data_IF_918513388426
#
_entry.id   IF_918513388426
#
_cell.length_a   1.000
_cell.length_b   1.000
_cell.length_c   1.000
_cell.angle_alpha   90.00
_cell.angle_beta   90.00
_cell.angle_gamma   90.00
#
_symmetry.space_group_name_H-M   'P 1'
#
loop_
_entity.id
_entity.type
_entity.pdbx_description
1 polymer ?
#
# COMPACT_ATOMS: atom_id res chain seq x y z
N UNK A 1 11.68 11.04 -18.44
CA UNK A 1 11.27 11.68 -17.38
C UNK A 1 11.00 10.47 -16.03
N UNK A 2 11.79 10.59 -15.05
CA UNK A 2 11.43 9.67 -14.50
C UNK A 2 10.51 9.41 -13.16
N UNK A 3 9.76 8.82 -12.62
CA UNK A 3 8.35 8.92 -11.75
C UNK A 3 9.05 9.31 -10.34
N UNK A 4 10.04 9.86 -10.13
CA UNK A 4 10.46 10.46 -9.01
C UNK A 4 10.40 11.78 -9.50
N UNK A 5 10.85 12.48 -11.09
CA UNK A 5 9.97 13.98 -11.24
C UNK A 5 8.93 14.36 -11.57
N UNK A 6 7.80 13.41 -11.92
CA UNK A 6 6.49 13.66 -11.65
C UNK A 6 6.16 13.91 -10.71
N UNK A 7 6.48 12.80 -9.67
CA UNK A 7 5.46 12.97 -7.84
C UNK A 7 6.12 14.23 -7.43
N UNK A 8 7.01 14.34 -7.72
CA UNK A 8 7.79 15.75 -7.09
C UNK A 8 7.14 16.56 -7.47
N UNK A 9 6.82 17.04 -8.66
CA UNK A 9 5.87 18.43 -9.43
C UNK A 9 4.74 18.61 -8.96
N UNK A 10 3.67 16.83 -8.52
CA UNK A 10 2.79 17.10 -8.49
C UNK A 10 2.72 17.64 -6.83
N UNK A 11 3.94 17.28 -5.91
CA UNK A 11 3.68 17.49 -4.73
C UNK A 11 4.23 19.28 -4.70
N UNK A 12 5.09 19.68 -5.13
CA UNK A 12 5.38 21.20 -5.70
C UNK A 12 3.77 22.17 -5.51
N UNK A 13 2.91 21.78 -6.85
CA UNK A 13 2.24 22.60 -7.20
C UNK A 13 0.79 22.40 -6.05
N UNK A 14 1.01 20.97 -5.62
CA UNK A 14 0.03 20.98 -4.43
C UNK A 14 0.12 22.02 -2.83
N UNK A 15 1.45 21.87 -2.44
CA UNK A 15 2.20 22.68 -1.69
C UNK A 15 2.27 24.48 -2.01
N UNK A 16 2.07 24.74 -3.46
CA UNK A 16 1.79 26.01 -3.97
C UNK A 16 0.95 26.13 -3.54
N UNK A 17 -0.31 25.37 -3.76
CA UNK A 17 -1.70 25.64 -4.36
C UNK A 17 -2.70 25.96 -2.46
N UNK A 18 -2.12 24.46 -1.97
CA UNK A 18 -2.28 24.42 0.04
C UNK A 18 -1.62 25.34 0.77
N UNK A 19 -0.34 25.82 -0.01
CA UNK A 19 0.56 26.30 1.74
C UNK A 19 1.38 24.81 2.09
N UNK A 20 2.75 25.04 2.14
CA UNK A 20 3.65 24.17 3.39
C UNK A 20 3.74 23.61 4.30
N UNK A 21 2.75 24.30 5.35
CA UNK A 21 1.99 24.01 6.57
C UNK A 21 0.82 22.98 6.70
N UNK A 22 0.14 22.54 5.42
CA UNK A 22 -0.60 21.80 5.40
C UNK A 22 -0.34 20.55 5.23
N UNK A 23 -1.26 19.83 6.24
CA UNK A 23 -1.27 18.35 6.55
C UNK A 23 -2.04 17.57 5.38
N UNK A 24 -2.76 18.22 4.30
CA UNK A 24 -3.69 17.21 3.84
C UNK A 24 -3.63 17.79 2.49
N UNK A 25 -3.24 17.23 1.19
CA UNK A 25 -3.06 18.16 0.10
C UNK A 25 -4.01 16.96 -1.40
N UNK A 26 -5.10 17.56 -1.56
CA UNK A 26 -5.88 16.46 -1.92
C UNK A 26 -5.68 17.16 -3.69
N UNK A 27 -6.09 16.09 -4.04
CA UNK A 27 -5.96 16.31 -6.26
C UNK A 27 -6.70 15.03 -6.47
N UNK A 28 -7.11 15.45 -7.84
CA UNK A 28 -8.14 14.84 -8.49
C UNK A 28 -7.53 13.69 -9.62
N UNK A 29 -8.08 13.50 -10.33
CA UNK A 29 -8.11 12.60 -12.05
C UNK A 29 -8.17 14.14 -12.94
N UNK A 30 -8.64 14.95 -12.53
CA UNK A 30 -8.80 16.13 -13.81
C UNK A 30 -7.19 16.54 -13.93
N UNK A 31 -6.83 16.69 -12.39
CA UNK A 31 -5.43 17.19 -12.08
C UNK A 31 -4.27 16.41 -12.53
N UNK A 32 -4.35 14.95 -12.57
CA UNK A 32 -3.37 14.61 -13.16
C UNK A 32 -3.23 14.48 -14.30
N UNK A 33 -4.72 14.63 -15.25
CA UNK A 33 -4.30 14.22 -16.81
C UNK A 33 -4.41 15.76 -17.39
N UNK A 34 -4.37 16.59 -16.31
CA UNK A 34 -3.87 17.99 -17.04
C UNK A 34 -2.27 17.93 -16.77
N UNK A 35 -2.00 17.29 -16.05
CA UNK A 35 -0.33 17.06 -15.77
C UNK A 35 0.46 16.10 -16.37
N UNK A 36 -0.65 15.04 -16.98
CA UNK A 36 -0.09 14.56 -18.18
C UNK A 36 0.15 14.84 -19.30
N UNK A 37 -0.93 15.74 -20.02
CA UNK A 37 -0.88 16.25 -21.05
C UNK A 37 0.61 17.54 -21.19
N UNK A 38 0.88 18.21 -20.27
CA UNK A 38 1.86 19.19 -20.04
C UNK A 38 3.07 19.02 -19.86
N UNK A 39 3.29 17.41 -19.44
CA UNK A 39 4.33 16.69 -19.10
C UNK A 39 4.72 15.58 -20.68
N UNK A 40 3.39 15.26 -21.63
CA UNK A 40 3.64 14.69 -22.08
C UNK A 40 3.87 13.16 -21.56
N UNK A 41 2.75 12.65 -20.44
CA UNK A 41 3.11 11.61 -19.67
C UNK A 41 2.25 11.05 -20.03
N UNK A 42 1.57 9.87 -20.03
CA UNK A 42 0.72 8.54 -20.44
C UNK A 42 0.65 8.38 -19.22
N UNK A 43 1.05 7.79 -17.84
CA UNK A 43 0.43 6.87 -17.24
C UNK A 43 0.43 7.55 -15.79
N UNK A 44 0.22 8.94 -15.65
CA UNK A 44 0.40 9.30 -14.54
C UNK A 44 0.04 8.02 -13.31
N UNK A 45 -1.35 7.77 -13.42
CA UNK A 45 -2.05 6.95 -12.51
C UNK A 45 -1.23 5.43 -11.72
N UNK A 46 -0.69 5.43 -12.68
CA UNK A 46 0.59 4.05 -12.44
C UNK A 46 1.82 4.65 -11.88
N UNK A 47 2.44 5.67 -11.35
CA UNK A 47 3.07 6.60 -11.05
C UNK A 47 2.67 6.66 -9.49
N UNK A 48 1.41 7.06 -9.45
CA UNK A 48 0.56 7.38 -7.97
C UNK A 48 0.67 6.13 -7.43
N UNK A 49 0.21 5.00 -7.72
CA UNK A 49 -0.24 3.51 -7.65
C UNK A 49 1.43 3.02 -7.03
N UNK A 50 2.53 3.62 -7.71
CA UNK A 50 3.69 2.91 -7.27
C UNK A 50 3.91 3.36 -5.70
N UNK A 51 4.15 4.54 -5.52
CA UNK A 51 4.74 5.13 -4.08
C UNK A 51 3.16 4.64 -3.06
N UNK A 52 2.35 4.89 -3.96
CA UNK A 52 0.85 4.21 -2.43
C UNK A 52 0.88 2.83 -2.06
N UNK A 53 1.60 2.19 -3.02
CA UNK A 53 1.88 0.41 -2.90
C UNK A 53 2.85 0.12 -1.95
N UNK A 54 3.54 1.23 -1.63
CA UNK A 54 5.18 1.24 -1.32
C UNK A 54 6.43 0.34 -2.30
N UNK A 55 6.14 0.11 -3.40
CA UNK A 55 7.05 -0.43 -4.10
C UNK A 55 8.38 0.63 -4.72
N UNK A 56 7.86 1.57 -4.47
CA UNK A 56 9.17 2.70 -4.18
C UNK A 56 8.70 3.61 -2.85
N UNK A 57 9.76 4.36 -2.63
CA UNK A 57 10.10 4.97 -1.47
C UNK A 57 9.72 6.91 -2.31
N UNK A 58 9.02 8.21 -1.67
CA UNK A 58 9.11 8.81 -1.99
C UNK A 58 10.78 9.84 -2.67
N UNK A 59 10.42 10.45 -2.90
CA UNK A 59 11.94 11.51 -3.41
C UNK A 59 12.59 12.08 -2.41
N UNK A 60 13.71 12.23 -1.91
CA UNK A 60 13.97 13.29 -1.35
C UNK A 60 13.18 14.63 -0.81
N UNK A 61 13.22 15.41 -1.54
CA UNK A 61 12.39 16.52 -1.62
C UNK A 61 10.92 16.12 -0.44
N UNK A 62 10.36 15.28 -0.79
CA UNK A 62 9.28 14.68 -0.77
C UNK A 62 9.45 14.30 1.18
N UNK A 63 9.93 13.15 1.09
CA UNK A 63 10.86 12.27 2.65
C UNK A 63 11.13 13.23 3.43
N UNK A 64 12.01 14.53 2.85
CA UNK A 64 13.05 14.99 3.50
C UNK A 64 11.77 16.32 4.21
N UNK A 65 10.26 16.26 3.83
CA UNK A 65 9.55 17.42 4.18
C UNK A 65 8.36 16.59 5.70
N UNK A 66 8.59 15.69 5.62
CA UNK A 66 7.84 14.94 6.80
C UNK A 66 7.52 13.69 6.67
N UNK A 67 6.75 12.98 6.54
CA UNK A 67 5.75 11.31 6.76
C UNK A 67 5.21 11.75 6.08
N UNK A 68 4.84 11.35 4.41
CA UNK A 68 3.81 11.11 3.62
C UNK A 68 3.14 10.03 3.17
N UNK A 69 2.54 9.87 2.98
CA UNK A 69 1.73 8.67 2.11
C UNK A 69 0.55 9.53 1.47
N UNK A 70 -0.11 8.43 -0.38
CA UNK A 70 -0.76 8.91 -0.57
C UNK A 70 -2.16 7.79 -0.09
N UNK A 71 -3.45 8.98 -0.13
CA UNK A 71 -4.56 7.93 0.29
C UNK A 71 -5.33 8.00 -0.95
N UNK A 72 -6.43 6.95 -0.92
CA UNK A 72 -8.13 7.02 -1.90
C UNK A 72 -8.61 8.11 -1.17
N UNK A 73 -9.70 9.11 -1.99
CA UNK A 73 -10.72 9.95 -1.39
C UNK A 73 -11.82 9.54 -2.35
N UNK A 74 -11.70 8.42 -2.57
CA UNK A 74 -12.74 7.59 -3.62
C UNK A 74 -12.41 7.72 -4.97
N UNK A 75 -13.32 7.97 -5.73
CA UNK A 75 -13.09 7.50 -7.56
C UNK A 75 -12.35 8.38 -8.12
N UNK A 76 -11.36 7.94 -8.38
CA UNK A 76 -10.70 9.38 -9.10
C UNK A 76 -9.77 10.17 -8.11
N UNK A 77 -10.11 10.12 -6.79
CA UNK A 77 -9.23 11.14 -5.74
C UNK A 77 -8.37 10.77 -5.03
N UNK A 78 -7.33 11.29 -4.68
CA UNK A 78 -6.21 11.04 -4.08
C UNK A 78 -5.94 12.36 -3.17
N UNK A 79 -5.38 12.00 -1.81
CA UNK A 79 -4.60 13.28 -1.25
C UNK A 79 -2.82 12.64 -0.54
N UNK A 80 -2.24 13.45 -0.93
CA UNK A 80 -0.94 13.33 0.35
C UNK A 80 -1.50 13.67 1.64
N UNK A 81 -1.27 12.59 2.45
CA UNK A 81 -1.45 13.12 3.89
C UNK A 81 0.04 12.83 4.57
N UNK A 82 -0.13 13.84 5.63
CA UNK A 82 1.31 13.77 6.36
C UNK A 82 0.58 12.83 7.69
N UNK A 83 1.72 12.07 8.01
CA UNK A 83 1.53 10.92 9.28
C UNK A 83 2.43 12.02 10.31
N UNK A 84 1.82 11.29 11.54
CA UNK A 84 2.84 11.67 12.29
C UNK A 84 3.93 11.14 13.03
N UNK A 85 4.28 9.91 12.36
CA UNK A 85 4.84 8.82 12.20
C UNK A 85 5.67 8.05 11.23
N UNK A 86 6.27 7.16 10.81
CA UNK A 86 7.08 6.75 9.52
C UNK A 86 5.67 5.69 9.29
N UNK A 87 5.36 5.10 8.71
CA UNK A 87 4.53 4.01 7.82
C UNK A 87 5.47 2.56 7.96
N UNK A 88 6.76 2.83 7.64
CA UNK A 88 7.62 1.77 7.76
C UNK A 88 7.24 0.86 9.05
N UNK A 89 7.10 -0.56 9.04
CA UNK A 89 6.71 -1.17 9.96
C UNK A 89 8.71 -2.02 10.24
N UNK A 90 8.89 -1.45 11.47
CA UNK A 90 10.44 -1.85 12.15
C UNK A 90 9.87 -2.67 13.46
N UNK A 91 9.98 -4.10 13.06
CA UNK A 91 9.93 -5.28 14.10
C UNK A 91 11.66 -5.10 14.98
N UNK A 92 10.86 -4.91 15.91
CA UNK A 92 11.90 -4.48 16.90
C UNK A 92 13.09 -5.91 16.95
N UNK A 93 14.31 -5.84 17.50
CA UNK A 93 15.28 -6.86 17.26
C UNK A 93 15.31 -7.75 18.55
N UNK A 94 14.76 -7.25 19.50
CA UNK A 94 14.53 -7.94 21.14
C UNK A 94 13.53 -8.73 21.31
N UNK A 95 12.96 -8.69 20.05
CA UNK A 95 11.58 -9.12 20.30
C UNK A 95 12.27 -10.79 19.92
N UNK A 96 11.34 -12.36 20.76
CA UNK A 96 12.17 -13.60 20.47
C UNK A 96 10.92 -14.02 19.68
N UNK A 97 11.73 -14.29 18.62
CA UNK A 97 11.03 -14.82 17.24
C UNK A 97 10.66 -16.41 17.74
N UNK A 98 9.56 -16.58 17.87
CA UNK A 98 8.58 -18.06 18.11
C UNK A 98 8.74 -18.94 16.93
N UNK A 99 9.66 -20.45 16.53
CA UNK A 99 9.27 -20.87 15.88
C UNK A 99 8.32 -21.75 15.26
N UNK A 100 7.70 -21.69 14.24
CA UNK A 100 6.50 -22.59 13.47
C UNK A 100 7.17 -23.48 12.89
N UNK A 101 6.80 -24.32 13.01
CA UNK A 101 6.86 -26.10 12.09
C UNK A 101 6.12 -25.46 10.62
N UNK A 102 6.81 -26.06 9.50
CA UNK A 102 5.96 -25.49 8.42
C UNK A 102 5.26 -26.57 7.84
N UNK A 103 3.93 -26.75 7.81
CA UNK A 103 3.04 -27.95 7.58
C UNK A 103 2.79 -27.47 6.02
N UNK A 104 3.19 -26.49 5.35
CA UNK A 104 3.16 -26.48 3.74
C UNK A 104 4.11 -28.08 2.85
N UNK A 105 2.78 -28.23 2.30
CA UNK A 105 3.25 -29.78 1.56
C UNK A 105 5.01 -29.51 1.00
N UNK A 106 5.48 -30.48 0.97
CA UNK A 106 6.97 -30.08 0.11
C UNK A 106 6.74 -30.08 -1.98
N UNK A 107 5.85 -30.63 -1.81
CA UNK A 107 4.88 -30.39 -3.35
C UNK A 107 4.37 -28.88 -3.76
N UNK A 108 4.24 -28.68 -2.78
CA UNK A 108 3.42 -26.97 -3.01
C UNK A 108 4.74 -25.62 -2.60
N UNK A 109 5.88 -26.33 -2.08
CA UNK A 109 7.07 -25.05 -1.75
C UNK A 109 7.27 -25.43 -3.12
N UNK A 110 7.57 -26.61 -3.81
CA UNK A 110 7.96 -26.41 -5.49
C UNK A 110 7.53 -24.97 -6.24
N UNK A 111 6.35 -24.53 -5.95
CA UNK A 111 5.66 -24.01 -7.03
C UNK A 111 5.83 -22.98 -5.98
N UNK A 112 6.23 -22.23 -5.25
CA UNK A 112 6.04 -20.90 -4.90
C UNK A 112 7.48 -20.13 -5.11
N UNK A 113 6.77 -19.03 -5.95
CA UNK A 113 7.49 -18.05 -6.87
C UNK A 113 8.65 -16.85 -5.25
N UNK A 114 8.24 -17.20 -4.35
CA UNK A 114 8.88 -15.88 -3.14
C UNK A 114 8.05 -14.80 -3.54
N UNK A 115 6.55 -15.26 -4.03
CA UNK A 115 5.93 -13.69 -4.22
C UNK A 115 5.00 -13.71 -2.83
N UNK A 116 4.11 -12.39 -2.82
CA UNK A 116 2.96 -12.45 -1.40
C UNK A 116 1.66 -13.43 -2.10
N UNK A 117 2.15 -13.78 -2.47
CA UNK A 117 1.03 -14.89 -3.21
C UNK A 117 1.56 -16.75 -2.44
N UNK A 118 2.71 -16.72 -2.05
CA UNK A 118 3.64 -18.11 -2.08
C UNK A 118 3.63 -17.80 -0.74
N UNK A 119 3.59 -16.64 0.31
CA UNK A 119 3.52 -16.23 1.58
C UNK A 119 2.03 -16.20 1.98
N UNK A 120 0.72 -15.73 1.51
CA UNK A 120 -0.28 -15.91 1.74
C UNK A 120 -0.77 -18.02 1.74
N UNK A 121 -0.02 -18.85 1.05
CA UNK A 121 -0.40 -19.67 0.76
C UNK A 121 0.14 -20.38 2.15
N UNK A 122 2.02 -20.03 2.58
CA UNK A 122 2.08 -20.68 3.65
C UNK A 122 1.42 -19.97 4.94
N UNK A 123 1.31 -19.17 5.51
CA UNK A 123 0.17 -18.40 6.35
C UNK A 123 -1.28 -19.50 6.42
N UNK A 124 -1.58 -19.92 5.24
CA UNK A 124 -2.86 -20.46 5.17
C UNK A 124 -2.62 -22.13 5.67
N UNK A 125 -1.38 -23.13 4.87
CA UNK A 125 -1.33 -24.03 5.47
C UNK A 125 -0.61 -24.18 6.84
N UNK A 126 0.40 -23.43 7.78
CA UNK A 126 0.78 -23.14 8.74
C UNK A 126 -0.61 -22.82 9.31
N UNK A 127 -2.08 -22.41 9.54
CA UNK A 127 -3.08 -21.77 10.06
C UNK A 127 -2.54 -20.40 11.23
N UNK A 128 -1.73 -19.98 10.92
CA UNK A 128 -0.86 -18.99 11.21
C UNK A 128 -2.27 -17.95 12.02
N UNK A 129 -3.14 -17.52 11.31
CA UNK A 129 -3.83 -17.00 12.04
C UNK A 129 -5.01 -17.63 13.22
N UNK A 130 -5.02 -18.96 13.09
CA UNK A 130 -5.75 -19.82 14.35
C UNK A 130 -4.44 -19.71 15.63
N UNK A 131 -3.36 -20.10 15.29
CA UNK A 131 -2.24 -19.77 16.23
C UNK A 131 -2.10 -18.44 16.69
N UNK A 132 -2.30 -17.59 15.79
CA UNK A 132 -2.21 -15.92 16.42
C UNK A 132 -3.76 -16.20 17.38
N UNK A 133 -4.79 -15.84 16.71
CA UNK A 133 -5.98 -15.13 17.47
C UNK A 133 -6.40 -16.61 18.80
N UNK A 134 -6.01 -18.02 18.48
CA UNK A 134 -6.35 -18.92 19.38
C UNK A 134 -8.14 -19.11 18.60
N UNK A 135 -8.78 -18.90 17.77
CA UNK A 135 -9.94 -19.05 16.93
C UNK A 135 -9.66 -19.84 16.18
N UNK A 136 -10.75 -20.95 15.64
CA UNK A 136 -10.55 -21.43 14.90
C UNK A 136 -10.58 -20.94 13.42
N UNK A 137 -10.06 -20.36 12.61
CA UNK A 137 -10.09 -19.63 11.09
C UNK A 137 -10.36 -20.82 10.42
N UNK A 138 -11.43 -20.23 9.65
CA UNK A 138 -11.74 -20.92 8.12
C UNK A 138 -11.36 -19.80 7.09
N UNK A 139 -10.28 -19.95 5.66
CA UNK A 139 -10.71 -19.26 4.52
C UNK A 139 -11.69 -18.88 4.14
N UNK A 140 -12.45 -17.81 3.72
CA UNK A 140 -13.78 -17.84 3.32
C UNK A 140 -13.49 -17.57 1.50
N UNK A 141 -12.91 -16.35 1.61
CA UNK A 141 -12.12 -16.23 0.11
C UNK A 141 -10.77 -15.43 -0.21
N UNK A 142 -10.36 -15.80 -1.26
CA UNK A 142 -9.65 -14.44 -1.38
C UNK A 142 -9.61 -13.30 -2.86
N UNK A 143 -8.46 -12.27 -2.57
CA UNK A 143 -8.92 -11.18 -3.42
C UNK A 143 -10.15 -10.50 -3.42
N UNK A 144 -10.74 -10.07 -2.55
CA UNK A 144 -12.11 -9.98 -2.26
C UNK A 144 -12.22 -8.06 -2.62
N UNK A 145 -12.89 -7.79 -3.36
CA UNK A 145 -12.58 -6.56 -3.57
C UNK A 145 -13.99 -5.72 -3.71
N UNK A 146 -14.13 -4.71 -3.01
CA UNK A 146 -15.40 -3.60 -2.38
C UNK A 146 -14.74 -2.25 -2.67
N UNK A 147 -15.94 -1.64 -3.18
CA UNK A 147 -15.91 -0.11 -2.59
C UNK A 147 -16.48 0.22 -1.76
N UNK A 148 -16.06 0.88 -1.01
CA UNK A 148 -16.28 1.52 0.40
C UNK A 148 -16.68 3.45 0.09
N UNK A 149 -17.77 3.95 0.10
CA UNK A 149 -17.97 5.22 -0.21
C UNK A 149 -16.88 5.59 0.75
N UNK A 150 -16.14 7.08 0.44
CA UNK A 150 -15.29 7.93 0.20
C UNK A 150 -14.06 7.69 0.75
N UNK A 151 -13.66 6.54 1.33
CA UNK A 151 -12.48 5.86 0.85
C UNK A 151 -11.82 5.24 -0.31
N UNK A 152 -12.56 4.62 -1.03
CA UNK A 152 -12.52 4.30 -2.49
C UNK A 152 -12.62 2.36 -2.31
N UNK A 153 -11.96 1.82 -3.79
CA UNK A 153 -11.48 0.45 -4.04
C UNK A 153 -10.72 0.08 -2.84
N UNK A 154 -10.97 -0.90 -1.75
CA UNK A 154 -10.24 -1.83 -1.18
C UNK A 154 -10.14 -3.17 -1.65
N UNK A 155 -8.92 -4.00 -1.64
CA UNK A 155 -8.99 -5.10 -2.01
C UNK A 155 -8.32 -5.77 -0.62
N UNK A 156 -8.70 -7.20 -0.05
CA UNK A 156 -8.36 -7.78 0.48
C UNK A 156 -8.02 -9.10 -0.01
N UNK A 157 -6.40 -10.15 0.18
CA UNK A 157 -6.15 -10.54 -0.25
C UNK A 157 -6.64 -12.17 0.47
N UNK A 158 -7.37 -12.56 1.52
CA UNK A 158 -7.62 -13.14 2.30
C UNK A 158 -8.34 -12.89 3.12
N UNK A 159 -9.76 -13.82 3.24
CA UNK A 159 -10.44 -13.38 4.57
C UNK A 159 -11.28 -14.25 5.13
N UNK A 160 -11.12 -14.66 6.19
CA UNK A 160 -11.31 -15.39 7.29
C UNK A 160 -12.46 -15.40 8.44
N UNK A 161 -13.03 -16.59 8.75
CA UNK A 161 -14.31 -16.27 9.68
C UNK A 161 -13.44 -16.93 10.73
N UNK A 162 -13.25 -16.64 11.81
CA UNK A 162 -13.26 -17.26 13.27
C UNK A 162 -14.14 -18.11 13.96
N UNK A 163 -14.41 -19.16 14.49
CA UNK A 163 -15.52 -19.54 15.43
C UNK A 163 -14.64 -19.97 16.73
#
# INVERSE_FOLDING_TARGET
>A
MRYDDVIEEIFRRLVEQYGAETDVLPFDKAFLDELSGELGIKNVPDIIYSYRSGRRNFPPLIAGSGYWVIIGRGRGKYAFERMTQPVELNVPQELEAIPLPDATPDIVLRFAKGDEQSMLVQIRYNRLVDIFTGLTAYHLQSHVRAYVDEVGQIEVDDLYVGV
#
